data_IF_397914162070
#
_entry.id   IF_397914162070
#
_cell.length_a   1.000
_cell.length_b   1.000
_cell.length_c   1.000
_cell.angle_alpha   90.00
_cell.angle_beta   90.00
_cell.angle_gamma   90.00
#
_symmetry.space_group_name_H-M   'P 1'
#
loop_
_entity.id
_entity.type
_entity.pdbx_description
1 polymer ?
#
# COMPACT_ATOMS: atom_id res chain seq x y z
N UNK A 1 2.07 14.94 8.45
CA UNK A 1 1.87 14.43 7.18
C UNK A 1 2.60 13.07 7.07
N UNK A 2 2.01 12.53 6.94
CA UNK A 2 2.40 10.83 6.45
C UNK A 2 3.28 11.14 5.41
N UNK A 3 4.61 9.98 5.63
CA UNK A 3 5.27 9.45 4.27
C UNK A 3 5.06 8.06 4.21
N UNK A 4 3.48 7.85 4.11
CA UNK A 4 3.21 6.31 3.23
C UNK A 4 2.52 7.00 2.13
N UNK A 5 2.60 6.12 1.59
CA UNK A 5 1.96 5.63 -0.30
C UNK A 5 1.21 4.63 -0.15
N UNK A 6 -0.26 4.01 -0.14
CA UNK A 6 -0.88 3.02 -0.64
C UNK A 6 -1.56 3.11 -1.51
N UNK A 7 -1.68 2.03 -2.44
CA UNK A 7 -2.25 2.15 -3.68
C UNK A 7 -2.49 0.67 -3.63
N UNK A 8 -3.44 0.68 -4.25
CA UNK A 8 -4.18 -0.96 -4.81
C UNK A 8 -4.38 -1.19 -6.24
N UNK A 9 -3.70 -1.88 -6.71
CA UNK A 9 -4.02 -2.61 -7.75
C UNK A 9 -4.84 -3.15 -8.37
N UNK A 10 -5.87 -3.32 -9.42
CA UNK A 10 -7.22 -3.64 -9.67
C UNK A 10 -6.86 -4.52 -10.51
N UNK A 11 -7.55 -5.94 -10.70
CA UNK A 11 -7.57 -7.13 -11.76
C UNK A 11 -7.89 -6.08 -13.30
N UNK A 12 -8.50 -5.41 -13.56
CA UNK A 12 -8.72 -4.34 -14.69
C UNK A 12 -7.73 -3.88 -15.21
N UNK A 13 -6.62 -3.67 -14.64
CA UNK A 13 -5.15 -2.75 -14.91
C UNK A 13 -5.32 -1.28 -13.91
N UNK A 14 -6.64 -0.74 -13.72
CA UNK A 14 -6.81 0.08 -12.47
C UNK A 14 -5.93 -0.02 -11.77
N UNK A 15 -5.91 1.44 -10.91
CA UNK A 15 -5.42 1.43 -9.47
C UNK A 15 -6.05 2.16 -8.55
N UNK A 16 -5.93 2.25 -7.30
CA UNK A 16 -6.52 3.50 -6.41
C UNK A 16 -5.72 3.50 -5.43
N UNK A 17 -5.70 4.83 -5.07
CA UNK A 17 -4.71 5.52 -4.08
C UNK A 17 -5.27 6.11 -2.81
N UNK A 18 -5.67 5.13 -1.92
CA UNK A 18 -6.81 5.39 -0.79
C UNK A 18 -5.98 6.28 -0.11
N UNK A 19 -4.30 6.02 -0.13
CA UNK A 19 -3.61 7.25 0.97
C UNK A 19 -2.45 7.54 -0.27
N UNK A 20 -1.97 8.66 0.22
CA UNK A 20 -1.11 9.76 -0.45
C UNK A 20 -0.56 10.27 0.44
N UNK A 21 1.02 10.33 0.02
CA UNK A 21 2.03 10.98 0.44
C UNK A 21 1.44 12.85 1.14
N UNK A 22 2.06 12.68 2.29
CA UNK A 22 1.31 14.23 2.82
C UNK A 22 0.34 13.99 3.68
N UNK A 23 -1.10 12.99 3.52
CA UNK A 23 -2.18 13.00 3.92
C UNK A 23 -2.18 12.97 5.58
N UNK A 24 -2.90 13.01 6.54
CA UNK A 24 -2.60 12.72 8.12
C UNK A 24 -2.72 11.53 7.91
N UNK A 25 -2.12 11.01 8.90
CA UNK A 25 -1.90 9.53 9.27
C UNK A 25 -3.39 8.95 9.79
N UNK A 26 -4.72 10.30 10.31
CA UNK A 26 -5.57 9.87 11.03
C UNK A 26 -6.34 9.51 9.59
N UNK A 27 -6.61 10.51 8.14
CA UNK A 27 -7.23 9.93 7.04
C UNK A 27 -6.32 8.64 6.40
N UNK A 28 -5.30 8.41 6.78
CA UNK A 28 -4.69 6.99 6.04
C UNK A 28 -4.94 5.59 6.83
N UNK A 29 -5.42 5.48 7.95
CA UNK A 29 -6.24 4.71 8.83
C UNK A 29 -7.61 4.70 8.42
N UNK A 30 -8.04 5.81 9.02
CA UNK A 30 -9.91 5.78 7.90
C UNK A 30 -10.08 5.18 6.37
N UNK A 31 -9.18 5.28 5.82
CA UNK A 31 -9.07 4.87 4.00
C UNK A 31 -8.75 3.46 3.92
N UNK A 32 -8.24 2.88 4.95
CA UNK A 32 -7.79 1.61 4.69
C UNK A 32 -9.08 0.43 5.41
N UNK A 33 -9.96 0.88 6.40
CA UNK A 33 -10.61 0.37 7.00
C UNK A 33 -12.56 0.22 6.47
N UNK A 34 -12.65 1.45 5.56
CA UNK A 34 -13.94 1.28 5.64
C UNK A 34 -14.06 1.91 3.91
N UNK A 35 -13.31 1.84 2.72
CA UNK A 35 -13.83 2.18 1.56
C UNK A 35 -14.71 0.28 0.99
N UNK A 36 -15.55 0.93 -0.54
CA UNK A 36 -15.99 0.42 -0.86
C UNK A 36 -15.26 0.13 -2.60
N UNK A 37 -14.32 -0.88 -2.81
CA UNK A 37 -13.89 -0.71 -4.03
C UNK A 37 -14.36 -1.04 -5.11
N UNK A 38 -14.69 -0.35 -6.06
CA UNK A 38 -15.50 -1.12 -7.49
C UNK A 38 -14.71 -2.35 -8.36
N UNK A 39 -13.72 -2.53 -8.27
CA UNK A 39 -12.85 -3.67 -8.69
C UNK A 39 -12.50 -4.14 -7.58
N UNK A 40 -12.41 -5.58 -7.16
CA UNK A 40 -11.17 -6.31 -6.24
C UNK A 40 -10.25 -6.11 -5.85
N UNK A 41 -9.76 -5.17 -5.16
CA UNK A 41 -7.97 -5.59 -5.64
C UNK A 41 -7.51 -6.60 -5.02
N UNK A 42 -6.32 -7.10 -5.95
CA UNK A 42 -5.57 -8.12 -5.83
C UNK A 42 -4.23 -8.11 -4.85
N UNK A 43 -4.23 -7.24 -4.46
CA UNK A 43 -3.37 -7.26 -3.68
C UNK A 43 -3.05 -5.57 -2.39
N UNK A 44 -2.53 -5.59 -1.61
CA UNK A 44 -2.12 -4.53 -0.76
C UNK A 44 -0.71 -4.08 -1.23
N UNK A 45 -0.72 -2.90 -0.98
CA UNK A 45 0.48 -2.08 -1.53
C UNK A 45 0.76 -1.28 -0.33
N UNK A 46 1.88 -1.45 0.75
CA UNK A 46 2.22 -0.01 1.17
C UNK A 46 3.77 0.60 1.01
N UNK A 47 4.21 1.71 0.48
CA UNK A 47 4.88 2.50 -0.09
C UNK A 47 5.52 3.21 1.58
N UNK A 48 6.63 3.29 2.21
CA UNK A 48 7.13 4.11 3.37
C UNK A 48 8.69 4.64 2.94
N UNK A 49 8.77 6.15 2.83
CA UNK A 49 9.96 6.71 2.66
C UNK A 49 10.93 7.05 3.92
N UNK A 50 11.67 6.33 4.37
CA UNK A 50 11.98 6.58 5.94
C UNK A 50 12.87 7.81 5.65
N UNK A 51 13.66 8.12 6.78
CA UNK A 51 14.00 9.41 7.68
C UNK A 51 15.55 9.36 6.32
N UNK A 52 16.10 8.41 6.31
CA UNK A 52 17.56 7.60 5.55
C UNK A 52 16.52 8.36 3.95
N UNK A 53 16.30 8.52 3.69
CA UNK A 53 15.42 8.29 2.19
C UNK A 53 15.41 6.93 1.36
N UNK A 54 15.75 5.67 2.54
CA UNK A 54 15.42 4.24 1.95
C UNK A 54 13.80 4.42 1.56
N UNK A 55 13.63 3.49 0.76
CA UNK A 55 12.00 3.23 0.14
C UNK A 55 12.17 1.50 0.89
N UNK A 56 10.96 1.82 1.24
CA UNK A 56 10.39 0.28 2.35
C UNK A 56 9.14 0.36 1.32
N UNK A 57 9.00 -1.05 0.51
CA UNK A 57 7.76 -1.64 0.32
C UNK A 57 6.82 -3.23 0.92
N UNK A 58 6.25 -3.00 1.55
CA UNK A 58 5.43 -3.95 1.95
C UNK A 58 4.09 -4.20 1.02
N UNK A 59 4.23 -5.05 0.60
CA UNK A 59 2.95 -6.25 -0.26
C UNK A 59 2.37 -7.37 0.31
N UNK A 60 1.48 -7.48 0.24
CA UNK A 60 0.30 -8.13 1.09
C UNK A 60 -0.67 -8.67 -0.21
N UNK A 61 -0.26 -9.96 -0.78
CA UNK A 61 -1.39 -10.59 -1.73
C UNK A 61 -2.57 -10.75 -1.14
N UNK A 62 -3.72 -11.07 -1.97
CA UNK A 62 -5.22 -11.19 -1.75
C UNK A 62 -5.38 -12.51 -1.77
N UNK A 63 -5.04 -13.47 -1.00
CA UNK A 63 -4.87 -14.58 -1.24
C UNK A 63 -4.93 -15.84 -0.06
N UNK A 64 -5.29 -16.68 0.07
CA UNK A 64 -5.12 -17.29 1.47
C UNK A 64 -4.33 -18.23 1.62
N UNK A 65 -3.20 -18.12 0.88
CA UNK A 65 -2.01 -19.16 0.79
C UNK A 65 -0.74 -18.43 0.08
N UNK A 66 -0.74 -17.29 0.34
CA UNK A 66 0.35 -16.34 -0.09
C UNK A 66 0.97 -15.35 0.94
N UNK A 67 2.23 -15.60 1.26
CA UNK A 67 2.87 -15.05 2.01
C UNK A 67 3.00 -13.49 1.65
N UNK A 68 2.93 -12.23 2.98
CA UNK A 68 3.33 -10.72 2.44
C UNK A 68 4.93 -11.30 2.09
N UNK A 69 5.29 -10.08 1.82
CA UNK A 69 6.51 -9.64 1.01
C UNK A 69 7.49 -8.47 1.53
N UNK A 70 8.58 -7.81 1.83
CA UNK A 70 9.22 -6.68 1.96
C UNK A 70 10.32 -6.15 1.40
N UNK A 71 10.79 -4.96 1.02
CA UNK A 71 11.37 -5.17 -0.34
C UNK A 71 12.56 -3.17 0.43
N UNK A 72 13.58 -3.14 0.59
CA UNK A 72 13.67 -2.09 1.13
C UNK A 72 14.98 -1.84 -0.40
N UNK A 73 14.86 -0.47 -1.24
CA UNK A 73 15.07 -0.45 -2.29
C UNK A 73 15.38 -1.28 -3.30
N UNK A 74 14.01 -1.85 -3.24
CA UNK A 74 13.46 -3.28 -4.30
C UNK A 74 14.67 -4.54 -4.25
N UNK A 75 15.25 -4.34 -2.90
CA UNK A 75 15.74 -5.12 -2.98
C UNK A 75 14.70 -6.47 -1.95
N UNK A 76 14.64 -8.10 -1.97
CA UNK A 76 13.77 -8.64 -1.13
C UNK A 76 14.65 -8.86 0.40
N UNK A 77 13.75 -8.58 1.06
CA UNK A 77 14.60 -8.43 2.84
C UNK A 77 14.11 -10.43 3.48
#
# INVERSE_FOLDING_TARGET
>A
MSNIQVYLPAKDGSAYWPVSTGDSCKEAVHALFTDDFAAPPHRLVIEITTESGKKVEVSIPYADDAQASVRIDGTDV
#
